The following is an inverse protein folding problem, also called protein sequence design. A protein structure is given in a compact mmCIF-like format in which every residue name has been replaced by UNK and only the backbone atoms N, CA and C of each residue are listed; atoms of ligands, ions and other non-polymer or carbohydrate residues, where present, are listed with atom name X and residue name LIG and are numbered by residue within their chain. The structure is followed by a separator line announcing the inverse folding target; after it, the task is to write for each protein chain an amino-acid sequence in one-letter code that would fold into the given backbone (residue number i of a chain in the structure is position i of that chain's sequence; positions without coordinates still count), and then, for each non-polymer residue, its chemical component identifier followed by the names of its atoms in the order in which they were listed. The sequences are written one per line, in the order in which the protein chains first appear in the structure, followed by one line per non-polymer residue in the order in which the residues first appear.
data_IF_341743997610
#
_entry.id   IF_341743997610
#
_cell.length_a   1.000
_cell.length_b   1.000
_cell.length_c   1.000
_cell.angle_alpha   90.00
_cell.angle_beta   90.00
_cell.angle_gamma   90.00
#
_symmetry.space_group_name_H-M   'P 1'
#
loop_
_entity.id
_entity.type
_entity.pdbx_description
1 polymer ?
#
# COMPACT_ATOMS: atom_id res chain seq x y z
N UNK A 1 24.95 -19.55 33.82
CA UNK A 1 23.68 -18.74 33.55
C UNK A 1 22.59 -19.66 33.83
N UNK A 2 21.93 -19.66 34.91
CA UNK A 2 20.81 -20.34 35.43
C UNK A 2 19.64 -20.06 34.38
N UNK A 3 18.62 -20.73 33.55
CA UNK A 3 17.38 -20.41 33.15
C UNK A 3 16.52 -20.39 33.37
N UNK A 4 15.58 -19.33 33.03
CA UNK A 4 14.45 -18.61 34.10
C UNK A 4 13.40 -19.12 33.93
N UNK A 5 13.32 -20.09 34.67
CA UNK A 5 11.37 -20.99 34.02
C UNK A 5 10.36 -20.33 34.90
N UNK A 6 9.45 -19.92 34.44
CA UNK A 6 8.44 -18.47 34.94
C UNK A 6 7.17 -20.13 35.47
N UNK A 7 7.13 -20.22 36.84
CA UNK A 7 6.43 -20.99 37.54
C UNK A 7 4.16 -20.83 37.04
N UNK A 8 3.64 -21.54 36.70
CA UNK A 8 2.41 -21.41 36.33
C UNK A 8 1.64 -21.00 37.19
N UNK A 9 0.86 -20.01 36.92
CA UNK A 9 -0.30 -19.54 38.27
C UNK A 9 -1.32 -20.10 38.40
N UNK A 10 -1.53 -20.49 39.45
CA UNK A 10 -2.59 -21.40 39.63
C UNK A 10 -3.88 -21.11 39.32
N UNK A 11 -4.73 -21.68 38.92
CA UNK A 11 -6.95 -21.75 38.46
C UNK A 11 -6.77 -20.11 39.50
N UNK A 12 -6.58 -20.31 40.88
CA UNK A 12 -7.37 -19.41 41.89
C UNK A 12 -6.83 -17.96 41.53
N UNK A 13 -5.62 -17.94 41.67
CA UNK A 13 -4.81 -16.50 40.93
C UNK A 13 -5.28 -15.99 39.66
N UNK A 14 -5.11 -16.48 38.98
CA UNK A 14 -5.97 -16.03 37.73
C UNK A 14 -7.30 -15.84 37.70
N UNK A 15 -8.02 -16.50 38.30
CA UNK A 15 -9.43 -15.59 38.60
C UNK A 15 -9.43 -14.35 39.80
N UNK A 16 -8.44 -14.73 40.52
CA UNK A 16 -8.24 -13.25 41.22
C UNK A 16 -8.09 -12.22 40.70
N UNK A 17 -7.40 -12.51 39.75
CA UNK A 17 -7.05 -10.81 38.69
C UNK A 17 -8.00 -10.61 37.62
N UNK A 18 -8.68 -11.28 37.57
CA UNK A 18 -10.04 -10.93 36.38
C UNK A 18 -11.04 -10.18 37.31
N UNK A 19 -10.83 -10.30 38.80
CA UNK A 19 -12.08 -10.70 39.39
C UNK A 19 -12.23 -8.39 39.88
N UNK A 20 -10.87 -7.99 39.72
CA UNK A 20 -10.92 -6.84 40.11
C UNK A 20 -11.34 -5.00 38.91
N UNK A 21 -12.12 -5.67 38.55
CA UNK A 21 -12.89 -4.33 37.42
C UNK A 21 -14.33 -4.41 38.06
N UNK A 22 -14.66 -4.87 38.58
CA UNK A 22 -16.07 -4.99 39.17
C UNK A 22 -16.70 -4.13 40.57
N UNK A 23 -16.03 -2.77 40.40
CA UNK A 23 -16.65 -2.12 41.63
C UNK A 23 -15.97 -0.52 41.39
N UNK A 24 -17.03 0.10 40.78
CA UNK A 24 -16.88 1.57 40.40
C UNK A 24 -17.67 1.98 39.83
N UNK A 25 -18.62 2.88 40.74
CA UNK A 25 -19.90 3.95 41.02
C UNK A 25 -20.77 3.71 39.77
N UNK A 26 -22.16 3.13 39.82
CA UNK A 26 -23.19 3.71 39.02
C UNK A 26 -23.20 5.22 38.93
N UNK A 27 -22.72 6.14 38.30
CA UNK A 27 -22.80 7.28 37.49
C UNK A 27 -24.09 7.01 36.79
N UNK A 28 -25.28 7.44 37.09
CA UNK A 28 -26.20 7.22 36.27
C UNK A 28 -26.59 8.37 35.19
N UNK A 29 -25.66 8.76 34.24
CA UNK A 29 -25.70 9.46 33.55
C UNK A 29 -26.42 8.79 32.05
N UNK A 30 -27.56 9.06 31.81
CA UNK A 30 -28.20 8.94 30.63
C UNK A 30 -26.98 8.78 29.28
N UNK A 31 -26.26 7.93 28.81
CA UNK A 31 -25.90 7.79 27.24
C UNK A 31 -27.04 7.77 26.41
N UNK A 32 -27.01 9.15 26.04
CA UNK A 32 -28.00 9.54 24.76
C UNK A 32 -27.09 8.68 23.40
N UNK A 33 -27.63 7.53 23.02
CA UNK A 33 -26.95 7.44 21.67
C UNK A 33 -27.42 8.21 20.69
N UNK A 34 -26.32 9.15 20.32
CA UNK A 34 -25.88 9.86 19.52
C UNK A 34 -24.98 10.54 19.31
N UNK A 35 -24.39 8.98 18.35
CA UNK A 35 -22.67 8.71 18.02
C UNK A 35 -23.60 8.11 16.86
N UNK A 36 -23.99 6.86 16.58
CA UNK A 36 -24.19 6.57 15.25
C UNK A 36 -25.17 7.83 14.74
N UNK A 37 -24.63 8.65 13.60
CA UNK A 37 -25.63 9.41 12.73
C UNK A 37 -26.39 8.48 12.14
N UNK A 38 -27.98 8.52 12.27
CA UNK A 38 -28.84 7.46 11.32
C UNK A 38 -28.12 7.14 10.49
N UNK A 39 -28.20 5.52 10.24
CA UNK A 39 -27.60 4.52 8.96
C UNK A 39 -28.86 4.76 7.93
N UNK A 40 -29.75 6.46 8.07
CA UNK A 40 -30.81 6.40 7.25
C UNK A 40 -30.16 6.50 5.84
N UNK A 41 -31.21 5.99 4.69
CA UNK A 41 -29.92 5.98 3.33
C UNK A 41 -29.08 5.80 2.34
N UNK A 42 -28.54 4.65 2.82
CA UNK A 42 -27.53 4.02 1.85
C UNK A 42 -28.06 4.29 0.69
N UNK A 43 -29.34 4.10 0.07
CA UNK A 43 -30.13 3.65 -1.28
C UNK A 43 -29.81 5.38 -2.00
N UNK A 44 -29.44 6.52 -1.21
CA UNK A 44 -28.85 7.70 -1.86
C UNK A 44 -27.57 7.72 -2.12
N UNK A 45 -26.61 6.81 -1.76
CA UNK A 45 -25.32 7.28 -1.70
C UNK A 45 -24.73 6.30 -2.30
N UNK A 46 -25.50 5.23 -3.14
CA UNK A 46 -25.22 4.15 -3.82
C UNK A 46 -26.07 4.29 -4.43
N UNK A 47 -26.03 4.20 -6.27
CA UNK A 47 -26.91 3.99 -7.65
C UNK A 47 -25.98 2.78 -8.19
N UNK A 48 -26.79 1.59 -8.52
CA UNK A 48 -26.30 0.64 -9.51
C UNK A 48 -24.64 0.36 -9.00
N UNK A 49 -24.43 0.16 -7.61
CA UNK A 49 -22.97 -0.05 -7.16
C UNK A 49 -22.11 0.94 -7.44
N UNK A 50 -22.52 2.35 -8.06
CA UNK A 50 -21.56 3.23 -7.94
C UNK A 50 -21.53 4.52 -6.73
N UNK A 51 -21.01 4.51 -5.96
CA UNK A 51 -21.01 5.84 -5.25
C UNK A 51 -21.30 7.18 -6.09
N UNK A 52 -21.84 7.47 -5.31
CA UNK A 52 -22.69 9.07 -6.18
C UNK A 52 -21.52 10.17 -5.08
N UNK A 53 -21.70 11.55 -6.18
CA UNK A 53 -21.10 12.38 -5.61
C UNK A 53 -21.13 12.95 -4.09
N UNK A 54 -22.59 13.11 -3.97
CA UNK A 54 -23.59 13.08 -2.78
C UNK A 54 -22.94 12.18 -1.60
N UNK A 55 -22.80 11.15 -2.11
CA UNK A 55 -22.66 10.37 -1.29
C UNK A 55 -20.92 10.09 -0.98
N UNK A 56 -20.32 10.21 -1.53
CA UNK A 56 -18.51 10.32 -1.55
C UNK A 56 -18.58 11.40 -0.20
N UNK A 57 -19.17 13.14 -0.83
CA UNK A 57 -19.57 14.12 -0.10
C UNK A 57 -19.55 13.70 1.75
N UNK A 58 -20.49 13.31 1.78
CA UNK A 58 -21.28 12.23 3.49
C UNK A 58 -19.90 11.53 4.14
N UNK A 59 -19.61 10.89 2.94
CA UNK A 59 -18.46 9.34 3.34
C UNK A 59 -17.43 10.25 3.69
N UNK A 60 -16.90 11.31 2.66
CA UNK A 60 -15.58 12.49 3.56
C UNK A 60 -15.99 12.77 4.81
N UNK A 61 -16.41 13.42 5.20
CA UNK A 61 -17.25 14.03 6.26
C UNK A 61 -17.14 12.99 7.80
N UNK A 62 -17.65 11.91 7.47
CA UNK A 62 -17.65 10.62 8.06
C UNK A 62 -16.35 10.28 8.63
N UNK A 63 -15.79 9.91 7.60
CA UNK A 63 -14.31 9.50 7.45
C UNK A 63 -13.25 10.79 8.30
N UNK A 64 -13.21 11.61 7.98
CA UNK A 64 -12.98 12.93 8.31
C UNK A 64 -12.74 13.21 9.75
N UNK A 65 -14.22 13.25 10.33
CA UNK A 65 -14.01 13.06 11.78
C UNK A 65 -13.96 12.50 12.66
N UNK A 66 -13.91 10.70 12.41
CA UNK A 66 -13.20 9.62 12.91
C UNK A 66 -11.90 9.58 13.16
N UNK A 67 -11.09 9.98 11.81
CA UNK A 67 -9.47 9.88 12.12
C UNK A 67 -9.11 11.27 12.70
N UNK A 68 -9.88 12.11 12.97
CA UNK A 68 -9.51 13.33 14.08
C UNK A 68 -9.80 12.68 15.47
N UNK A 69 -10.89 11.60 15.46
CA UNK A 69 -10.84 11.01 16.82
C UNK A 69 -10.09 10.54 17.64
N UNK A 70 -9.49 9.25 16.14
CA UNK A 70 -8.54 8.34 16.90
C UNK A 70 -7.49 8.58 17.32
N UNK A 71 -6.71 9.76 17.34
CA UNK A 71 -5.18 10.79 18.17
C UNK A 71 -4.35 11.08 16.55
N UNK A 72 -3.15 11.03 16.92
CA UNK A 72 -2.53 11.12 15.28
C UNK A 72 -2.77 11.05 14.21
N UNK A 73 -2.83 12.02 13.23
CA UNK A 73 -3.30 11.53 12.03
C UNK A 73 -2.42 10.78 11.06
N UNK A 74 -2.52 9.73 10.53
CA UNK A 74 -1.85 8.12 10.15
C UNK A 74 -1.30 8.61 8.79
N UNK A 75 -0.58 9.15 8.43
CA UNK A 75 0.46 9.29 7.17
C UNK A 75 1.63 8.70 6.89
N UNK A 76 1.45 7.34 7.51
CA UNK A 76 2.96 6.69 7.26
C UNK A 76 3.15 5.28 6.49
N UNK A 77 1.54 5.22 6.64
CA UNK A 77 1.48 3.61 5.69
C UNK A 77 0.90 3.28 3.95
N UNK A 78 0.88 4.91 3.60
CA UNK A 78 0.19 4.82 2.32
C UNK A 78 -1.29 3.93 2.29
N UNK A 79 -2.33 4.39 2.99
CA UNK A 79 -3.63 3.97 3.04
C UNK A 79 -4.04 5.05 2.64
N UNK A 80 -5.06 4.25 1.92
CA UNK A 80 -5.98 5.72 1.61
C UNK A 80 -6.85 6.17 2.73
N UNK A 81 -6.69 7.41 3.08
CA UNK A 81 -7.53 8.66 3.47
C UNK A 81 -9.15 8.07 3.53
N UNK A 82 -9.56 8.20 2.63
CA UNK A 82 -11.31 7.74 2.62
C UNK A 82 -11.57 6.29 3.07
N UNK A 83 -10.49 5.73 3.77
CA UNK A 83 -11.39 3.75 3.50
C UNK A 83 -11.77 3.36 2.13
N UNK A 84 -12.68 2.59 2.06
CA UNK A 84 -13.51 1.56 1.71
C UNK A 84 -14.39 2.24 1.11
N UNK A 85 -15.04 1.96 -0.40
CA UNK A 85 -16.33 2.89 -0.57
C UNK A 85 -17.49 2.16 -0.09
N UNK A 86 -18.16 3.03 0.07
CA UNK A 86 -19.73 2.66 0.60
C UNK A 86 -20.40 1.57 0.18
N UNK A 87 -19.89 1.13 -1.50
CA UNK A 87 -20.37 0.11 -2.49
C UNK A 87 -19.53 -1.32 -1.64
N UNK A 88 -18.73 -0.86 -1.12
CA UNK A 88 -17.92 -1.99 -0.65
C UNK A 88 -18.49 -2.36 0.54
N UNK A 89 -18.54 -1.23 1.55
CA UNK A 89 -19.12 -1.69 2.73
C UNK A 89 -20.05 -2.15 2.94
N UNK A 90 -21.51 -1.81 2.17
CA UNK A 90 -22.89 -2.80 1.91
C UNK A 90 -22.59 -3.58 1.90
N UNK A 91 -22.02 -4.37 0.73
CA UNK A 91 -21.36 -5.81 0.16
C UNK A 91 -20.75 -6.80 1.43
N UNK A 92 -20.41 -5.89 2.03
CA UNK A 92 -19.41 -6.94 3.27
C UNK A 92 -21.12 -7.16 4.04
N UNK A 93 -21.66 -5.68 4.28
CA UNK A 93 -23.39 -5.83 5.21
C UNK A 93 -23.68 -7.21 4.97
N UNK A 94 -24.35 -6.80 3.32
CA UNK A 94 -25.33 -8.01 2.97
C UNK A 94 -24.65 -9.59 3.51
N UNK A 95 -23.31 -9.58 2.90
CA UNK A 95 -22.68 -10.76 2.66
C UNK A 95 -22.49 -11.32 4.50
N UNK A 96 -23.16 -10.47 5.40
CA UNK A 96 -22.90 -10.82 6.53
C UNK A 96 -22.81 -12.37 6.67
N UNK A 97 -23.51 -13.01 6.38
CA UNK A 97 -24.31 -14.51 7.26
C UNK A 97 -23.08 -15.10 6.35
N UNK A 98 -21.91 -15.04 5.72
CA UNK A 98 -20.62 -15.83 4.90
C UNK A 98 -19.88 -15.73 5.74
N UNK A 99 -19.93 -15.31 6.94
CA UNK A 99 -18.44 -15.34 7.80
C UNK A 99 -17.93 -16.22 8.55
N UNK A 100 -19.19 -17.70 8.38
CA UNK A 100 -19.09 -18.59 8.87
C UNK A 100 -18.56 -19.50 7.94
N UNK A 101 -18.10 -19.36 6.98
CA UNK A 101 -18.18 -20.68 5.52
C UNK A 101 -16.76 -20.73 4.97
N UNK A 102 -16.22 -21.79 4.80
CA UNK A 102 -15.01 -21.79 4.12
C UNK A 102 -15.59 -21.66 2.89
N UNK A 103 -15.06 -21.51 1.50
CA UNK A 103 -15.19 -21.38 0.21
C UNK A 103 -16.71 -21.01 -0.41
N UNK A 104 -16.95 -19.63 0.24
CA UNK A 104 -17.91 -18.71 -0.12
C UNK A 104 -17.51 -18.54 -1.27
N UNK A 105 -18.93 -18.67 -1.96
CA UNK A 105 -19.02 -18.03 -3.70
C UNK A 105 -18.24 -16.34 -4.02
N UNK A 106 -18.15 -15.64 -3.01
CA UNK A 106 -17.45 -14.31 -3.20
C UNK A 106 -15.91 -14.29 -3.87
N UNK A 107 -15.32 -15.48 -3.57
CA UNK A 107 -13.89 -15.35 -4.27
C UNK A 107 -13.85 -15.89 -5.06
N UNK A 108 -14.92 -17.13 -5.71
CA UNK A 108 -14.70 -17.34 -7.47
C UNK A 108 -15.34 -15.82 -8.31
N UNK A 109 -16.62 -15.38 -7.57
CA UNK A 109 -16.59 -13.88 -7.81
C UNK A 109 -16.06 -12.85 -8.01
N UNK A 110 -15.21 -12.86 -7.09
CA UNK A 110 -13.97 -11.36 -7.23
C UNK A 110 -12.67 -11.96 -8.25
N UNK A 111 -12.81 -13.22 -8.24
CA UNK A 111 -11.86 -13.90 -9.43
C UNK A 111 -11.78 -12.91 -10.87
N UNK A 112 -13.34 -13.32 -10.90
CA UNK A 112 -14.41 -13.40 -12.22
C UNK A 112 -14.36 -12.14 -12.78
N UNK A 113 -14.78 -11.09 -12.05
CA UNK A 113 -15.18 -9.65 -11.84
C UNK A 113 -13.15 -8.85 -11.95
N UNK A 114 -12.67 -9.35 -11.28
CA UNK A 114 -10.92 -9.04 -11.59
C UNK A 114 -10.54 -9.33 -12.55
N UNK A 115 -10.52 -10.27 -13.61
CA UNK A 115 -10.04 -10.81 -14.58
C UNK A 115 -10.78 -9.74 -15.85
N UNK A 116 -12.35 -9.56 -15.52
CA UNK A 116 -12.51 -8.72 -16.68
C UNK A 116 -12.38 -7.36 -16.69
N UNK A 117 -12.11 -7.12 -15.32
CA UNK A 117 -11.30 -5.57 -15.09
C UNK A 117 -10.06 -4.86 -15.64
N UNK A 118 -9.26 -5.87 -15.72
CA UNK A 118 -8.00 -5.98 -16.02
C UNK A 118 -7.90 -6.29 -17.84
N UNK A 119 -9.06 -7.28 -18.43
CA UNK A 119 -9.02 -7.90 -19.81
C UNK A 119 -8.40 -9.00 -20.02
N UNK A 120 -8.40 -10.02 -18.58
CA UNK A 120 -7.48 -11.07 -18.97
C UNK A 120 -8.60 -12.66 -19.07
N UNK A 121 -8.15 -13.63 -19.18
CA UNK A 121 -8.65 -15.10 -19.34
C UNK A 121 -8.64 -15.57 -17.43
N UNK A 122 -10.04 -15.70 -16.50
CA UNK A 122 -9.73 -15.82 -15.44
C UNK A 122 -8.97 -16.67 -14.89
N UNK A 123 -8.14 -17.58 -15.56
CA UNK A 123 -7.07 -18.50 -15.14
C UNK A 123 -5.87 -18.19 -15.07
N UNK A 124 -5.91 -16.63 -15.51
CA UNK A 124 -4.50 -15.50 -15.55
C UNK A 124 -4.83 -14.70 -14.15
N UNK A 125 -5.63 -15.34 -13.00
CA UNK A 125 -5.92 -14.58 -11.81
C UNK A 125 -5.75 -15.30 -10.71
N UNK A 126 -4.69 -15.17 -9.39
CA UNK A 126 -4.87 -15.58 -8.71
C UNK A 126 -5.33 -14.81 -7.36
N UNK A 127 -5.97 -14.78 -6.17
CA UNK A 127 -6.34 -14.17 -5.29
C UNK A 127 -5.78 -14.25 -3.80
N UNK A 128 -4.99 -13.63 -3.46
CA UNK A 128 -4.12 -13.72 -1.79
C UNK A 128 -4.39 -12.93 -0.88
N UNK A 129 -3.85 -13.36 0.18
CA UNK A 129 -4.31 -12.76 1.27
C UNK A 129 -3.36 -11.42 1.55
N UNK A 130 -3.63 -11.01 0.27
CA UNK A 130 -2.59 -9.09 0.23
C UNK A 130 -1.38 -9.32 -0.30
N UNK A 131 -0.63 -8.79 -0.45
CA UNK A 131 0.37 -8.36 -1.28
C UNK A 131 2.00 -9.07 -0.52
N UNK A 132 1.74 -8.90 0.62
CA UNK A 132 2.44 -10.07 1.74
C UNK A 132 2.94 -11.20 1.05
N UNK A 133 1.57 -11.80 1.40
CA UNK A 133 1.99 -13.14 0.98
C UNK A 133 1.98 -13.65 -0.38
N UNK A 134 1.11 -12.64 -1.75
CA UNK A 134 2.00 -12.88 -2.89
C UNK A 134 3.70 -12.73 -3.21
N UNK A 135 4.43 -12.07 -2.26
CA UNK A 135 6.00 -11.54 -2.89
C UNK A 135 6.24 -12.97 -1.52
N UNK A 136 5.59 -13.24 -0.57
CA UNK A 136 6.61 -14.45 0.24
C UNK A 136 6.47 -15.64 -1.53
N UNK A 137 5.06 -15.91 -1.57
CA UNK A 137 4.88 -17.30 -2.55
C UNK A 137 6.11 -17.37 -3.78
N UNK A 138 6.00 -15.94 -4.25
CA UNK A 138 6.68 -15.63 -5.48
C UNK A 138 8.19 -15.82 -4.85
N UNK A 139 8.35 -15.40 -4.15
CA UNK A 139 10.16 -15.33 -3.80
C UNK A 139 10.06 -17.07 -3.96
N UNK A 140 9.58 -17.72 -3.08
CA UNK A 140 9.84 -19.53 -2.72
C UNK A 140 9.29 -20.24 -3.76
N UNK A 141 8.45 -19.47 -5.16
CA UNK A 141 8.21 -20.25 -6.00
C UNK A 141 9.82 -20.34 -7.29
N UNK A 142 10.39 -18.85 -6.79
CA UNK A 142 10.97 -18.87 -8.04
C UNK A 142 12.73 -18.04 -7.41
N UNK A 143 12.61 -17.55 -6.31
CA UNK A 143 14.07 -16.92 -5.43
C UNK A 143 14.78 -18.03 -4.91
N UNK A 144 14.08 -19.20 -4.53
CA UNK A 144 14.66 -20.29 -3.68
C UNK A 144 15.74 -20.75 -4.73
N UNK A 145 15.68 -20.52 -5.95
CA UNK A 145 16.30 -21.33 -7.00
C UNK A 145 17.46 -20.51 -7.40
N UNK A 146 18.03 -19.69 -7.06
CA UNK A 146 19.14 -18.80 -7.37
C UNK A 146 18.57 -17.16 -6.88
N UNK A 147 19.35 -15.92 -7.54
CA UNK A 147 19.59 -14.70 -6.49
C UNK A 147 18.10 -14.20 -6.94
N UNK A 148 18.02 -13.09 -6.58
CA UNK A 148 17.36 -12.04 -6.72
C UNK A 148 17.69 -10.67 -6.83
N UNK A 149 16.99 -10.08 -7.78
CA UNK A 149 17.63 -8.76 -8.44
C UNK A 149 16.78 -7.45 -8.32
N UNK A 150 16.78 -6.05 -7.63
CA UNK A 150 15.85 -5.35 -7.74
C UNK A 150 16.76 -4.08 -7.49
N UNK A 151 16.15 -2.82 -7.31
CA UNK A 151 16.45 -1.79 -7.43
C UNK A 151 16.63 -1.43 -5.95
N UNK A 152 17.28 -0.40 -5.52
CA UNK A 152 17.16 -0.16 -3.96
C UNK A 152 17.52 1.18 -3.50
N UNK A 153 16.63 2.21 -2.60
CA UNK A 153 15.69 1.75 -1.79
C UNK A 153 14.28 1.12 -2.75
N UNK A 154 13.62 -0.20 -2.12
CA UNK A 154 12.19 -0.28 -2.93
C UNK A 154 11.24 -0.76 -2.13
N UNK A 155 10.67 -1.00 -2.25
CA UNK A 155 8.95 -2.10 -1.74
C UNK A 155 10.08 -3.13 -0.46
N UNK A 156 10.28 -3.63 0.30
CA UNK A 156 10.79 -4.04 1.27
C UNK A 156 10.64 -5.23 1.49
N UNK A 157 9.23 -5.54 1.47
CA UNK A 157 8.64 -6.96 1.39
C UNK A 157 9.61 -8.12 1.04
N UNK A 158 9.64 -8.51 -0.12
CA UNK A 158 10.55 -9.45 -1.35
C UNK A 158 11.52 -9.34 -1.23
N UNK A 159 12.48 -7.92 -1.29
CA UNK A 159 14.06 -8.25 -0.53
C UNK A 159 14.03 -8.86 0.90
N UNK A 160 13.12 -8.44 1.45
CA UNK A 160 13.75 -8.85 3.32
C UNK A 160 13.51 -9.69 3.38
N UNK A 161 12.31 -10.63 2.64
CA UNK A 161 11.99 -12.33 2.88
C UNK A 161 12.92 -12.92 2.31
N UNK A 162 13.32 -12.57 0.95
CA UNK A 162 14.36 -13.44 0.17
C UNK A 162 15.69 -13.42 1.14
N UNK A 163 16.40 -12.19 2.02
CA UNK A 163 17.46 -12.26 2.93
C UNK A 163 17.44 -13.06 3.94
N UNK A 164 16.01 -13.24 4.83
CA UNK A 164 15.38 -13.99 6.04
C UNK A 164 16.02 -15.62 5.28
N UNK A 165 15.56 -16.65 4.17
CA UNK A 165 15.69 -17.21 3.74
C UNK A 165 16.74 -17.87 2.88
N UNK A 166 18.09 -16.62 2.94
CA UNK A 166 19.40 -17.07 2.91
C UNK A 166 19.86 -16.91 1.83
N UNK A 167 18.83 -16.28 0.89
CA UNK A 167 19.13 -15.78 -0.59
C UNK A 167 19.66 -14.63 -0.78
N UNK A 168 20.35 -14.55 -1.44
CA UNK A 168 21.05 -13.40 -1.98
C UNK A 168 20.25 -12.59 -2.73
N UNK A 169 20.65 -11.03 -2.20
CA UNK A 169 19.73 -10.05 -2.92
C UNK A 169 20.67 -9.19 -3.46
N UNK A 170 20.76 -9.03 -5.38
CA UNK A 170 21.36 -7.91 -5.77
C UNK A 170 20.43 -6.56 -5.56
N UNK A 171 21.14 -5.86 -4.89
CA UNK A 171 20.69 -4.35 -4.81
C UNK A 171 21.08 -3.42 -5.28
N UNK A 172 20.38 -2.65 -6.61
CA UNK A 172 21.21 -1.67 -7.30
C UNK A 172 20.89 -0.15 -6.72
N UNK A 173 21.58 0.59 -6.92
CA UNK A 173 20.99 1.63 -6.39
C UNK A 173 20.32 2.55 -7.47
N UNK A 174 19.78 3.14 -7.18
CA UNK A 174 18.86 4.22 -7.94
C UNK A 174 19.61 4.90 -8.81
N UNK A 175 18.95 5.42 -10.09
CA UNK A 175 20.03 6.75 -11.14
C UNK A 175 19.53 8.22 -10.31
N UNK A 176 20.42 8.87 -10.45
CA UNK A 176 20.14 10.61 -9.85
C UNK A 176 18.86 11.24 -9.85
N UNK A 177 17.82 10.36 -10.91
CA UNK A 177 16.59 11.56 -10.47
C UNK A 177 15.60 10.04 -9.22
N UNK A 178 16.31 9.48 -8.53
CA UNK A 178 15.70 8.27 -7.86
C UNK A 178 14.45 7.25 -8.94
N UNK A 179 14.84 7.03 -10.30
CA UNK A 179 14.02 5.96 -10.55
C UNK A 179 15.41 5.08 -10.80
N UNK A 180 14.49 3.78 -11.31
CA UNK A 180 15.29 2.26 -11.31
C UNK A 180 16.42 2.61 -12.25
N UNK A 181 17.75 2.22 -12.03
CA UNK A 181 18.40 1.98 -12.66
C UNK A 181 19.00 1.18 -13.79
N UNK A 182 17.87 1.01 -14.91
CA UNK A 182 17.39 -0.29 -15.81
C UNK A 182 18.74 -0.68 -16.16
N UNK A 183 19.77 0.78 -16.31
CA UNK A 183 21.13 -0.11 -17.42
C UNK A 183 21.91 -1.33 -16.29
N UNK A 184 22.12 -0.74 -15.61
CA UNK A 184 22.78 -1.29 -14.13
C UNK A 184 22.33 -2.43 -13.73
N UNK A 185 20.49 -2.38 -13.85
CA UNK A 185 20.12 -3.85 -13.18
C UNK A 185 20.32 -4.69 -14.68
N UNK A 186 20.52 -4.53 -15.86
CA UNK A 186 20.30 -5.45 -16.84
C UNK A 186 22.13 -5.71 -16.74
N UNK A 187 22.90 -4.84 -16.29
CA UNK A 187 24.18 -5.79 -16.34
C UNK A 187 24.73 -6.64 -15.15
N UNK A 188 23.64 -6.67 -14.17
CA UNK A 188 23.79 -7.21 -13.30
C UNK A 188 23.13 -8.42 -12.92
N UNK A 189 21.73 -8.46 -14.31
CA UNK A 189 21.26 -9.86 -14.86
C UNK A 189 21.82 -11.14 -14.87
N UNK A 190 22.33 -11.50 -14.11
CA UNK A 190 23.66 -12.88 -14.60
C UNK A 190 22.74 -14.23 -14.99
N UNK A 191 23.48 -15.30 -15.02
CA UNK A 191 22.77 -16.57 -15.25
C UNK A 191 21.86 -16.87 -13.47
N UNK A 192 22.98 -16.31 -12.22
CA UNK A 192 22.34 -16.70 -10.82
C UNK A 192 21.22 -16.12 -10.60
N UNK A 193 20.89 -15.39 -11.26
CA UNK A 193 19.10 -14.31 -11.19
C UNK A 193 18.45 -15.30 -11.19
N UNK A 194 17.58 -15.61 -10.54
CA UNK A 194 16.35 -16.27 -11.33
C UNK A 194 14.98 -15.50 -10.21
N UNK A 195 14.72 -14.56 -10.13
CA UNK A 195 14.25 -13.53 -9.51
C UNK A 195 14.08 -12.27 -9.92
N UNK A 196 13.69 -11.17 -10.43
CA UNK A 196 13.63 -9.71 -10.88
C UNK A 196 12.43 -9.07 -10.32
N UNK A 197 12.57 -8.30 -8.87
CA UNK A 197 11.59 -7.48 -8.21
C UNK A 197 11.58 -6.46 -8.63
N UNK A 198 10.64 -5.87 -9.57
CA UNK A 198 10.33 -4.01 -9.96
C UNK A 198 8.98 -3.43 -8.83
N UNK A 199 9.66 -2.68 -8.53
CA UNK A 199 8.38 -2.03 -7.91
C UNK A 199 7.61 -0.57 -8.82
N UNK A 200 6.68 -0.39 -9.82
CA UNK A 200 6.83 0.50 -10.41
C UNK A 200 4.90 0.90 -10.13
N UNK A 201 4.48 2.29 -9.53
CA UNK A 201 5.32 3.38 -9.26
C UNK A 201 6.39 2.79 -7.44
N UNK A 202 7.82 3.16 -7.55
CA UNK A 202 8.41 2.82 -6.76
C UNK A 202 7.84 3.07 -5.15
N UNK A 203 8.34 2.30 -4.26
CA UNK A 203 8.08 2.72 -2.73
C UNK A 203 9.70 2.63 -2.18
N UNK A 204 10.55 3.90 -2.00
CA UNK A 204 9.97 4.73 -1.28
C UNK A 204 9.03 6.20 -2.21
N UNK A 205 9.92 6.38 -3.23
CA UNK A 205 10.81 6.92 -4.02
C UNK A 205 9.34 7.91 -4.95
N UNK A 206 7.84 7.27 -4.93
CA UNK A 206 6.95 7.85 -5.67
C UNK A 206 6.61 8.32 -6.88
N UNK A 207 7.49 8.02 -7.82
CA UNK A 207 7.81 7.86 -8.90
C UNK A 207 8.04 7.12 -10.45
N UNK A 208 7.29 7.34 -11.11
CA UNK A 208 7.55 6.16 -12.31
C UNK A 208 8.52 6.20 -12.75
N UNK A 209 9.39 5.23 -13.34
CA UNK A 209 10.47 4.62 -14.49
C UNK A 209 10.03 4.73 -15.96
N UNK A 210 11.02 5.33 -16.52
CA UNK A 210 10.49 5.54 -18.11
C UNK A 210 10.10 4.33 -18.63
N UNK A 211 8.42 4.66 -19.33
CA UNK A 211 7.88 3.26 -19.10
C UNK A 211 8.27 2.33 -20.71
N UNK A 212 9.06 3.34 -21.84
CA UNK A 212 9.78 2.32 -22.87
C UNK A 212 10.85 1.63 -22.28
N UNK A 213 11.63 2.58 -21.60
CA UNK A 213 12.90 1.72 -21.00
C UNK A 213 12.26 0.72 -20.05
N UNK A 214 11.85 0.76 -19.18
CA UNK A 214 11.08 -0.29 -18.03
C UNK A 214 10.36 -1.65 -19.37
N UNK A 215 9.90 -1.36 -19.86
CA UNK A 215 9.04 -2.14 -20.69
C UNK A 215 10.27 -3.44 -21.65
N UNK A 216 11.47 -2.48 -22.27
CA UNK A 216 12.35 -3.19 -22.91
C UNK A 216 13.16 -4.16 -21.99
N UNK A 217 13.68 -3.48 -20.44
CA UNK A 217 14.07 -4.10 -19.69
C UNK A 217 13.41 -5.36 -18.83
N UNK A 218 12.16 -5.12 -18.92
CA UNK A 218 11.06 -6.23 -18.50
C UNK A 218 11.20 -7.34 -19.70
N UNK A 219 11.21 -6.90 -20.78
CA UNK A 219 10.93 -7.65 -21.77
C UNK A 219 12.78 -8.93 -21.68
N UNK A 220 13.52 -8.26 -21.91
CA UNK A 220 14.76 -8.70 -21.91
C UNK A 220 15.08 -9.61 -20.37
N UNK A 221 14.62 -9.33 -19.26
CA UNK A 221 14.67 -9.67 -18.08
C UNK A 221 13.74 -11.34 -18.21
N UNK A 222 12.74 -11.28 -18.71
CA UNK A 222 11.81 -12.08 -18.53
C UNK A 222 12.05 -13.28 -19.73
N UNK A 223 13.41 -13.20 -20.23
CA UNK A 223 14.00 -14.50 -21.09
C UNK A 223 15.02 -15.10 -20.23
N UNK A 224 15.07 -14.55 -19.19
CA UNK A 224 16.68 -15.26 -17.61
C UNK A 224 15.71 -15.50 -17.01
N UNK A 225 14.97 -14.68 -16.38
CA UNK A 225 14.26 -14.98 -15.06
C UNK A 225 13.10 -14.68 -15.06
N UNK A 226 12.19 -15.17 -13.74
CA UNK A 226 10.86 -14.38 -13.99
C UNK A 226 10.93 -13.01 -13.18
N UNK A 227 10.46 -12.25 -14.18
CA UNK A 227 9.95 -11.09 -13.42
C UNK A 227 8.92 -10.56 -12.41
N UNK A 228 8.60 -10.52 -11.45
CA UNK A 228 7.61 -9.59 -10.62
C UNK A 228 7.60 -8.16 -10.85
N UNK A 229 6.43 -7.67 -11.18
CA UNK A 229 6.45 -5.88 -11.29
C UNK A 229 5.34 -5.92 -10.27
N UNK A 230 5.88 -4.80 -9.04
CA UNK A 230 4.91 -4.36 -8.28
C UNK A 230 3.91 -3.05 -8.66
N UNK A 231 2.83 -3.31 -9.00
CA UNK A 231 1.96 -2.44 -9.55
C UNK A 231 0.68 -2.10 -8.17
N UNK A 232 1.50 -1.93 -7.04
CA UNK A 232 0.79 -1.12 -6.21
C UNK A 232 -0.04 -0.13 -6.15
N UNK A 233 0.44 0.72 -6.72
CA UNK A 233 -0.25 2.56 -7.07
C UNK A 233 -0.44 2.65 -8.37
N UNK A 234 -0.17 1.44 -9.17
CA UNK A 234 -0.85 1.99 -10.38
C UNK A 234 -2.12 2.50 -10.60
N UNK A 235 -3.41 2.77 -9.99
CA UNK A 235 -4.90 3.32 -10.02
C UNK A 235 -4.45 4.92 -9.49
N UNK A 236 -3.50 4.94 -8.91
CA UNK A 236 -3.20 6.96 -8.81
C UNK A 236 -1.99 7.78 -9.47
N UNK A 237 -1.76 6.38 -10.95
CA UNK A 237 -1.01 7.39 -11.74
C UNK A 237 -1.77 8.24 -12.53
N UNK A 238 -1.37 9.52 -12.90
CA UNK A 238 -1.73 10.66 -13.95
C UNK A 238 -0.52 10.89 -15.07
N UNK A 239 0.05 10.53 -14.79
CA UNK A 239 1.72 10.33 -16.03
C UNK A 239 1.16 9.78 -17.55
N UNK A 240 0.28 10.10 -18.39
CA UNK A 240 0.11 9.71 -19.58
C UNK A 240 0.87 8.96 -20.79
N UNK A 241 2.16 8.93 -20.12
CA UNK A 241 3.35 8.27 -20.90
C UNK A 241 3.44 6.37 -20.11
N UNK A 242 2.72 6.43 -18.85
CA UNK A 242 2.39 5.34 -17.54
C UNK A 242 1.61 4.37 -18.80
N UNK A 243 2.26 2.92 -18.40
CA UNK A 243 0.83 2.05 -19.55
C UNK A 243 0.95 0.49 -18.33
N UNK A 244 0.43 0.14 -17.61
CA UNK A 244 0.81 -1.14 -16.84
C UNK A 244 1.41 -2.58 -17.97
N UNK A 245 1.89 -2.84 -17.11
CA UNK A 245 2.69 -4.10 -17.96
C UNK A 245 1.61 -5.80 -18.16
N UNK A 246 0.30 -5.35 -17.86
CA UNK A 246 -0.63 -6.49 -18.01
C UNK A 246 -0.55 -7.16 -19.49
N UNK A 247 -0.40 -6.25 -20.54
CA UNK A 247 0.15 -6.52 -21.81
C UNK A 247 1.83 -7.78 -21.94
N UNK A 248 1.72 -7.52 -21.11
CA UNK A 248 3.05 -8.57 -21.28
C UNK A 248 2.91 -10.20 -20.98
N UNK A 249 2.34 -9.98 -19.54
CA UNK A 249 1.80 -11.16 -19.24
C UNK A 249 0.68 -11.83 -20.71
N UNK A 250 -0.37 -10.86 -21.45
CA UNK A 250 -1.01 -11.80 -22.83
C UNK A 250 0.21 -11.71 -23.91
N UNK A 251 1.28 -11.12 -23.76
CA UNK A 251 2.27 -12.24 -24.99
C UNK A 251 2.39 -13.32 -24.45
N UNK A 252 2.82 -13.60 -23.08
CA UNK A 252 3.33 -14.88 -22.99
C UNK A 252 4.60 -14.49 -22.01
N UNK A 253 4.93 -13.89 -21.87
CA UNK A 253 6.24 -13.29 -21.18
C UNK A 253 6.42 -13.94 -20.09
N UNK A 254 7.72 -14.28 -19.13
CA UNK A 254 7.53 -14.96 -17.87
C UNK A 254 7.32 -13.02 -16.77
N UNK A 255 6.38 -12.73 -16.61
CA UNK A 255 6.11 -11.91 -16.13
C UNK A 255 4.91 -11.76 -14.88
N UNK A 256 5.16 -12.05 -13.87
CA UNK A 256 3.80 -11.63 -12.60
C UNK A 256 3.32 -10.05 -12.45
N UNK A 257 2.23 -9.66 -12.52
CA UNK A 257 1.67 -8.38 -12.05
C UNK A 257 1.11 -8.91 -10.45
N UNK A 258 1.77 -7.61 -9.74
CA UNK A 258 1.15 -7.65 -8.49
C UNK A 258 -0.03 -6.60 -8.05
N UNK A 259 -1.17 -6.59 -7.77
CA UNK A 259 -1.98 -5.44 -7.23
C UNK A 259 -2.38 -5.71 -6.38
N UNK A 260 -2.81 -4.69 -5.34
CA UNK A 260 -3.63 -5.14 -3.98
C UNK A 260 -5.07 -3.97 -3.82
N UNK A 261 -5.37 -4.68 -3.45
CA UNK A 261 -7.07 -3.96 -2.83
C UNK A 261 -6.81 -3.06 -1.52
N UNK A 262 -5.44 -3.10 -1.23
CA UNK A 262 -5.12 -1.88 -0.18
C UNK A 262 -4.72 -0.34 -0.05
N UNK A 263 -4.83 0.07 -1.48
CA UNK A 263 -4.76 1.14 -1.49
C UNK A 263 -5.51 2.30 -2.38
N UNK A 264 -6.05 1.95 -3.53
CA UNK A 264 -6.79 2.78 -3.61
C UNK A 264 -8.29 2.08 -3.60
N UNK A 265 -8.71 0.99 -2.89
CA UNK A 265 -9.70 0.23 -2.53
C UNK A 265 -10.04 0.61 -1.05
N UNK A 266 -9.11 1.20 -0.77
CA UNK A 266 -9.38 0.94 1.19
C UNK A 266 -9.33 0.02 1.85
N UNK A 267 -8.99 -1.32 1.35
CA UNK A 267 -9.44 -2.60 2.03
C UNK A 267 -7.69 -3.07 2.49
N UNK A 268 -7.03 -2.10 2.93
CA UNK A 268 -5.61 -2.88 3.48
C UNK A 268 -5.47 -3.50 5.32
N UNK A 269 -6.45 -3.76 5.77
CA UNK A 269 -6.80 -4.24 6.86
C UNK A 269 -7.76 -5.95 6.32
N UNK A 270 -8.49 -5.87 5.44
CA UNK A 270 -9.20 -6.89 4.52
C UNK A 270 -8.26 -7.79 3.90
N UNK A 271 -7.16 -7.95 3.44
CA UNK A 271 -6.00 -8.49 3.17
C UNK A 271 -6.46 -9.16 1.83
N UNK A 272 -6.81 -7.96 0.66
CA UNK A 272 -6.84 -8.63 -0.47
C UNK A 272 -5.76 -8.77 -1.88
N UNK A 273 -5.26 -9.05 -2.50
CA UNK A 273 -4.38 -8.38 -3.67
C UNK A 273 -4.72 -9.61 -4.76
N UNK A 274 -3.75 -9.24 -5.94
CA UNK A 274 -4.07 -9.43 -7.53
C UNK A 274 -3.26 -10.10 -8.09
N UNK A 275 -2.45 -11.18 -8.16
CA UNK A 275 -1.94 -12.00 -9.05
C UNK A 275 -2.28 -11.99 -10.75
N UNK A 276 -1.29 -11.26 -11.71
CA UNK A 276 -1.67 -11.40 -13.03
C UNK A 276 -0.67 -12.47 -13.60
N UNK A 277 -0.54 -13.49 -13.76
CA UNK A 277 0.23 -13.99 -14.25
C UNK A 277 -0.14 -15.23 -15.59
N UNK A 278 0.30 -15.92 -16.29
CA UNK A 278 0.54 -16.79 -17.00
C UNK A 278 -0.28 -17.65 -16.39
N UNK A 279 -1.17 -19.16 -17.23
CA UNK A 279 -2.00 -20.61 -16.46
C UNK A 279 -1.04 -20.94 -15.76
N UNK A 280 0.04 -21.39 -16.49
CA UNK A 280 1.31 -22.18 -15.47
C UNK A 280 2.45 -21.73 -14.63
N UNK A 281 2.21 -20.33 -14.51
CA UNK A 281 2.57 -19.59 -13.39
C UNK A 281 1.83 -20.06 -12.28
N UNK A 282 0.52 -19.22 -13.05
CA UNK A 282 -0.37 -19.18 -11.64
C UNK A 282 -0.72 -20.72 -10.88
N UNK A 283 -0.95 -21.82 -11.64
CA UNK A 283 -0.81 -23.11 -11.38
C UNK A 283 0.68 -23.66 -10.57
N UNK A 284 1.88 -23.03 -10.83
CA UNK A 284 3.01 -23.09 -9.79
C UNK A 284 2.74 -22.40 -8.53
N UNK A 285 2.31 -21.20 -8.50
CA UNK A 285 1.62 -20.43 -7.57
C UNK A 285 1.06 -21.10 -6.31
N UNK A 286 -0.09 -21.15 -7.01
CA UNK A 286 -1.58 -21.74 -5.83
C UNK A 286 -1.10 -23.32 -4.90
N UNK A 287 -0.47 -23.91 -5.21
CA UNK A 287 0.45 -24.59 -4.17
C UNK A 287 1.01 -24.10 -2.60
N UNK A 288 1.45 -22.69 -3.35
CA UNK A 288 2.68 -22.34 -2.40
C UNK A 288 1.46 -21.65 -0.81
N UNK A 289 0.41 -20.88 -1.78
CA UNK A 289 -0.32 -20.21 -1.19
C UNK A 289 -1.27 -20.75 -0.11
N UNK A 290 -1.53 -20.76 1.49
CA UNK A 290 -1.75 -21.73 2.54
C UNK A 290 -3.39 -21.48 3.15
N UNK A 291 -3.52 -19.94 2.49
CA UNK A 291 -4.75 -19.42 2.82
C UNK A 291 -5.39 -18.48 1.28
N UNK A 292 -6.87 -18.25 2.06
CA UNK A 292 -7.41 -17.29 0.65
C UNK A 292 -7.47 -16.22 1.64
N UNK A 293 -8.30 -14.89 0.76
CA UNK A 293 -8.27 -13.65 1.77
C UNK A 293 -9.95 -13.85 1.88
N UNK A 294 -9.96 -13.29 3.17
CA UNK A 294 -11.51 -13.40 4.21
C UNK A 294 -12.32 -13.33 3.39
N UNK A 295 -13.81 -13.32 3.43
CA UNK A 295 -15.05 -13.78 2.62
C UNK A 295 -15.00 -12.43 3.08
N UNK A 296 -14.93 -11.46 3.60
CA UNK A 296 -15.54 -9.77 3.85
C UNK A 296 -14.32 -9.15 2.65
N UNK A 297 -13.17 -9.42 2.78
CA UNK A 297 -11.93 -8.84 1.65
C UNK A 297 -12.72 -9.23 0.43
N UNK A 298 -13.36 -10.22 0.17
CA UNK A 298 -13.54 -10.70 -1.36
C UNK A 298 -15.21 -10.05 -2.03
N UNK A 299 -15.83 -9.79 -0.91
CA UNK A 299 -16.77 -9.19 -1.12
C UNK A 299 -16.50 -7.62 -1.53
N UNK A 300 -15.85 -7.54 -0.13
CA UNK A 300 -15.49 -5.79 -0.32
C UNK A 300 -14.63 -5.42 -1.54
N UNK A 301 -14.22 -6.33 -1.88
CA UNK A 301 -12.85 -5.86 -2.95
C UNK A 301 -14.04 -5.92 -4.76
N UNK A 302 -14.46 -6.93 -4.90
CA UNK A 302 -15.44 -7.27 -5.84
C UNK A 302 -16.48 -5.87 -5.91
N UNK A 303 -16.87 -5.13 -4.69
CA UNK A 303 -17.27 -3.86 -5.03
C UNK A 303 -16.94 -2.74 -5.36
N UNK A 304 -15.62 -2.91 -4.56
CA UNK A 304 -14.89 -1.75 -4.85
C UNK A 304 -14.47 -1.70 -6.53
N UNK A 305 -14.29 -2.62 -6.71
CA UNK A 305 -13.62 -2.99 -8.27
C UNK A 305 -14.74 -2.36 -9.22
N UNK A 306 -15.75 -2.56 -8.95
CA UNK A 306 -16.82 -2.33 -9.74
C UNK A 306 -17.12 -0.21 -9.49
N UNK A 307 -16.80 -0.07 -8.05
CA UNK A 307 -17.26 1.15 -8.25
C UNK A 307 -16.28 2.33 -8.65
N UNK A 308 -16.16 2.23 -10.02
CA UNK A 308 -15.36 3.61 -10.36
C UNK A 308 -15.71 4.68 -9.88
N UNK A 309 -16.55 4.82 -10.01
CA UNK A 309 -16.93 6.64 -9.37
C UNK A 309 -15.96 6.91 -8.06
N UNK A 310 -16.28 6.00 -6.94
CA UNK A 310 -15.26 6.25 -5.87
C UNK A 310 -14.08 6.28 -6.06
N UNK A 311 -13.31 5.47 -6.97
CA UNK A 311 -12.08 5.23 -7.26
C UNK A 311 -11.44 6.40 -7.74
N UNK A 312 -12.48 7.45 -8.78
CA UNK A 312 -12.39 8.10 -9.73
C UNK A 312 -12.38 9.36 -8.20
N UNK A 313 -13.24 9.80 -7.30
CA UNK A 313 -13.17 11.06 -6.20
C UNK A 313 -11.76 10.60 -5.52
N UNK A 314 -11.37 9.17 -5.32
CA UNK A 314 -10.28 9.43 -4.47
C UNK A 314 -9.49 9.52 -5.09
N UNK A 315 -8.88 9.22 -6.47
CA UNK A 315 -7.31 9.58 -7.01
C UNK A 315 -7.67 11.35 -7.38
N UNK A 316 -8.67 11.81 -7.85
CA UNK A 316 -8.90 13.37 -7.66
C UNK A 316 -8.68 13.85 -6.67
N UNK A 317 -9.11 13.56 -5.23
CA UNK A 317 -8.60 14.13 -4.18
C UNK A 317 -7.12 14.04 -3.51
N UNK A 318 -6.47 12.77 -4.17
CA UNK A 318 -5.32 12.79 -4.20
C UNK A 318 -4.11 13.20 -4.70
N UNK A 319 -4.66 13.37 -5.81
CA UNK A 319 -3.58 14.63 -6.90
C UNK A 319 -4.07 16.19 -6.20
N UNK A 320 -5.01 16.49 -6.07
CA UNK A 320 -5.29 18.15 -5.04
C UNK A 320 -4.21 17.81 -3.68
N UNK A 321 -4.17 16.54 -3.29
CA UNK A 321 -3.09 16.75 -1.96
C UNK A 321 -1.81 16.46 -2.22
N UNK A 322 -1.62 16.24 -3.47
CA UNK A 322 -0.06 16.28 -4.38
C UNK A 322 0.24 17.60 -4.42
N UNK A 323 -0.71 18.32 -5.30
CA UNK A 323 -0.44 19.90 -5.52
C UNK A 323 -0.21 20.40 -4.46
N UNK A 324 -0.74 20.12 -3.10
CA UNK A 324 -0.89 21.13 -2.01
C UNK A 324 0.75 20.95 -1.61
N UNK A 325 1.44 19.43 -1.06
CA UNK A 325 2.29 19.40 -0.74
C UNK A 325 3.66 19.83 -1.99
N UNK A 326 3.11 19.53 -2.90
CA UNK A 326 3.99 19.99 -3.95
C UNK A 326 4.58 21.49 -4.17
N UNK A 327 3.83 22.37 -4.27
CA UNK A 327 3.41 23.53 -3.76
C UNK A 327 4.45 24.17 -2.15
N UNK A 328 4.11 23.36 -1.32
CA UNK A 328 4.55 23.59 0.04
C UNK A 328 6.05 23.47 0.07
N UNK A 329 6.59 22.05 -0.34
CA UNK A 329 8.07 21.56 -0.83
C UNK A 329 8.56 22.54 -1.68
N UNK A 330 8.06 23.11 -2.43
CA UNK A 330 8.72 23.93 -3.43
C UNK A 330 8.83 24.95 -2.40
N UNK A 331 7.65 25.73 -2.20
CA UNK A 331 7.99 27.32 -1.69
C UNK A 331 9.24 26.97 -0.52
N UNK A 332 9.60 26.23 -0.04
CA UNK A 332 10.74 25.71 1.20
C UNK A 332 12.34 25.51 0.10
N UNK A 333 12.05 25.99 -1.12
CA UNK A 333 13.76 25.40 -2.02
C UNK A 333 13.78 24.01 -1.74
N UNK A 334 12.85 22.87 -1.40
CA UNK A 334 13.20 21.41 -1.32
C UNK A 334 13.16 20.83 -2.65
N UNK A 335 13.83 19.80 -2.60
CA UNK A 335 13.85 18.92 -3.85
C UNK A 335 12.90 17.91 -3.31
N UNK A 336 11.41 17.54 -4.27
CA UNK A 336 10.65 16.46 -4.04
C UNK A 336 10.75 15.55 -5.63
N UNK A 337 10.61 14.24 -5.36
CA UNK A 337 10.40 13.69 -7.27
C UNK A 337 8.80 13.50 -7.19
N UNK A 338 8.78 13.24 -8.91
CA UNK A 338 7.37 13.53 -9.19
C UNK A 338 6.91 12.53 -8.84
N UNK A 339 6.25 12.18 -7.79
CA UNK A 339 4.85 11.50 -7.60
C UNK A 339 3.28 10.96 -8.31
N UNK A 340 3.58 9.57 -8.74
CA UNK A 340 2.88 9.04 -9.14
C UNK A 340 2.08 8.17 -7.92
N UNK A 341 2.15 8.49 -6.99
CA UNK A 341 1.46 7.51 -5.90
C UNK A 341 0.48 8.30 -4.78
N UNK A 342 -0.17 7.60 -3.66
CA UNK A 342 -0.95 8.17 -2.59
C UNK A 342 0.56 8.47 -1.99
N UNK A 343 1.39 8.98 -1.89
CA UNK A 343 2.60 9.59 -0.92
C UNK A 343 3.48 10.64 -1.75
N UNK A 344 4.24 11.60 -0.82
CA UNK A 344 5.42 12.33 -1.51
C UNK A 344 6.43 11.80 -0.91
N UNK A 345 7.66 11.99 -2.02
CA UNK A 345 9.06 11.77 -0.74
C UNK A 345 9.83 13.04 -1.88
N UNK A 346 10.87 13.44 -0.58
CA UNK A 346 11.27 15.00 -0.57
C UNK A 346 12.12 15.16 0.40
N UNK A 347 13.83 15.92 -0.26
CA UNK A 347 14.50 15.89 1.02
C UNK A 347 14.12 17.18 1.66
N UNK A 348 14.37 16.03 3.30
CA UNK A 348 13.97 17.65 4.20
C UNK A 348 15.12 18.38 4.61
N UNK A 349 16.56 17.57 4.54
CA UNK A 349 17.50 18.27 4.76
C UNK A 349 17.70 18.31 6.42
N UNK A 350 17.08 17.17 6.34
CA UNK A 350 17.47 16.38 8.32
C UNK A 350 17.51 15.61 8.10
N UNK A 351 17.42 14.86 9.41
CA UNK A 351 17.39 13.05 9.43
C UNK A 351 16.02 13.16 9.70
N UNK A 352 14.86 12.19 8.88
CA UNK A 352 13.57 12.05 9.02
C UNK A 352 13.25 11.77 10.59
N UNK A 353 13.97 11.55 11.11
CA UNK A 353 14.04 10.91 13.03
C UNK A 353 13.62 11.70 13.61
N UNK A 354 14.01 12.61 12.96
CA UNK A 354 13.40 14.52 13.94
C UNK A 354 12.76 15.08 13.27
N UNK A 355 11.90 14.42 11.80
CA UNK A 355 10.66 15.27 10.93
C UNK A 355 9.84 14.24 11.48
N UNK A 356 10.10 12.95 11.58
CA UNK A 356 8.69 12.52 13.04
C UNK A 356 8.30 12.85 14.01
N UNK A 357 9.46 13.00 14.53
CA UNK A 357 9.12 13.10 16.53
C UNK A 357 8.77 14.79 16.16
N UNK A 358 9.18 15.90 15.61
CA UNK A 358 7.93 16.84 15.40
C UNK A 358 7.11 16.78 14.48
N UNK A 359 6.91 16.00 13.56
CA UNK A 359 5.35 15.95 12.88
C UNK A 359 4.67 15.75 13.57
N UNK A 360 4.63 14.15 14.57
CA UNK A 360 4.24 13.47 15.75
C UNK A 360 3.66 14.68 17.09
N UNK A 361 4.77 15.66 17.37
CA UNK A 361 3.75 16.65 18.19
C UNK A 361 2.97 17.68 17.63
N UNK A 362 3.15 17.36 16.12
CA UNK A 362 2.39 18.83 15.61
C UNK A 362 0.90 17.70 15.15
N UNK A 363 1.13 16.91 15.97
CA UNK A 363 -0.18 15.58 15.67
C UNK A 363 -0.12 14.75 14.20
N UNK A 364 0.93 14.27 13.64
CA UNK A 364 0.90 14.03 12.42
C UNK A 364 1.93 12.73 12.61
N UNK A 365 1.42 11.63 12.05
CA UNK A 365 2.38 10.49 11.99
C UNK A 365 2.83 10.27 10.70
N UNK A 366 4.03 9.89 10.32
CA UNK A 366 4.58 10.57 8.81
C UNK A 366 5.46 9.30 8.53
N UNK A 367 5.75 8.75 7.66
CA UNK A 367 6.64 7.30 7.37
C UNK A 367 8.21 7.69 7.55
N UNK A 368 9.12 6.11 8.05
CA UNK A 368 10.23 6.11 8.83
C UNK A 368 11.56 6.56 7.53
N UNK A 369 12.40 6.85 7.81
CA UNK A 369 13.77 7.04 7.40
C UNK A 369 13.60 5.71 6.32
N UNK A 370 14.55 5.85 4.93
CA UNK A 370 14.14 4.86 3.98
C UNK A 370 16.19 4.91 3.61
N UNK A 371 16.71 3.67 4.03
CA UNK A 371 18.06 4.04 4.00
C UNK A 371 18.80 3.69 2.50
N UNK A 372 19.81 4.44 1.86
CA UNK A 372 20.21 5.58 2.32
C UNK A 372 19.93 6.86 2.43
N UNK A 373 18.75 7.41 1.89
CA UNK A 373 18.20 8.25 1.69
C UNK A 373 17.21 8.65 3.35
N UNK A 374 18.23 9.07 4.15
CA UNK A 374 17.89 8.76 5.99
C UNK A 374 17.36 10.69 6.04
N UNK A 375 17.66 11.42 5.09
CA UNK A 375 17.28 13.08 5.12
C UNK A 375 16.24 13.48 4.40
N UNK A 376 15.72 11.79 3.49
CA UNK A 376 14.24 12.30 2.47
C UNK A 376 13.27 11.44 3.19
N UNK A 377 12.24 12.47 3.44
CA UNK A 377 10.73 12.10 4.18
C UNK A 377 10.06 11.42 3.26
N UNK A 378 9.20 10.41 3.52
CA UNK A 378 8.16 10.03 2.61
C UNK A 378 6.53 10.46 3.53
N UNK A 379 5.87 10.88 3.27
CA UNK A 379 4.45 11.24 3.75
C UNK A 379 3.49 10.69 2.96
N UNK A 380 2.82 9.91 3.45
CA UNK A 380 1.13 9.31 2.78
C UNK A 380 0.09 10.75 2.72
N UNK A 381 -0.59 10.74 1.47
CA UNK A 381 -1.54 11.96 0.86
C UNK A 381 -2.94 11.24 2.08
N UNK A 382 -3.23 12.39 2.96
CA UNK A 382 -4.47 12.55 3.33
C UNK A 382 -5.62 13.01 2.71
N UNK A 383 -6.75 13.85 3.53
CA UNK A 383 -7.79 14.57 3.34
C UNK A 383 -6.95 15.68 2.45
N UNK A 384 -7.49 16.58 1.43
CA UNK A 384 -7.20 18.43 1.27
C UNK A 384 -6.95 18.75 2.44
N UNK A 385 -7.72 18.70 3.43
CA UNK A 385 -7.51 19.88 4.63
C UNK A 385 -6.60 19.39 5.31
N UNK A 386 -5.95 18.02 5.71
CA UNK A 386 -5.36 17.40 6.44
C UNK A 386 -3.44 17.54 5.38
N UNK A 387 -3.60 17.49 4.36
CA UNK A 387 -2.62 18.01 3.73
C UNK A 387 -2.29 19.72 3.39
N UNK A 388 -3.44 20.49 3.99
CA UNK A 388 -3.05 21.90 4.08
C UNK A 388 -2.66 22.01 5.47
N UNK A 389 -2.63 21.32 6.41
CA UNK A 389 -2.38 20.88 7.27
C UNK A 389 -1.25 20.79 8.28
N UNK A 390 -0.85 19.83 7.32
CA UNK A 390 0.70 19.47 7.32
C UNK A 390 1.62 20.31 6.36
N UNK A 391 1.13 20.88 5.17
CA UNK A 391 2.02 21.88 4.50
C UNK A 391 1.76 23.80 5.83
N UNK A 392 1.34 23.63 6.21
CA UNK A 392 1.21 24.84 6.97
C UNK A 392 2.32 24.64 8.62
N UNK A 393 2.59 22.89 8.64
CA UNK A 393 3.54 23.09 9.68
C UNK A 393 4.74 22.46 9.50
N UNK A 394 5.31 22.36 8.63
CA UNK A 394 6.57 21.47 7.46
C UNK A 394 7.03 23.18 7.53
N UNK A 395 7.03 23.90 7.30
CA UNK A 395 7.98 25.58 7.45
C UNK A 395 8.93 25.61 8.98
N UNK A 396 7.75 25.48 9.73
CA UNK A 396 8.36 25.14 11.71
C UNK A 396 9.37 24.84 11.53
N UNK A 397 9.25 23.11 10.73
CA UNK A 397 10.25 22.44 11.20
C UNK A 397 11.59 22.17 10.20
N UNK A 398 11.49 22.44 9.06
CA UNK A 398 12.23 22.00 8.26
C UNK A 398 12.70 23.35 7.42
N UNK A 399 12.06 24.24 7.42
CA UNK A 399 11.71 25.81 6.90
C UNK A 399 13.12 26.57 6.59
N UNK A 400 14.32 26.08 7.84
CA UNK A 400 15.38 26.60 7.81
C UNK A 400 16.21 26.39 6.10
N UNK A 401 16.52 27.52 5.40
CA UNK A 401 16.93 27.86 4.30
C UNK A 401 18.34 26.22 4.19
N UNK A 402 18.35 25.67 3.09
CA UNK A 402 19.88 24.53 3.57
C UNK A 402 20.94 25.33 3.56
N UNK A 403 21.34 25.31 4.61
CA UNK A 403 23.09 25.52 4.62
C UNK A 403 23.89 25.20 3.89
N UNK A 404 24.09 26.30 2.35
CA UNK A 404 25.01 25.53 1.78
C UNK A 404 25.71 24.96 2.21
N UNK A 405 26.42 23.25 1.90
CA UNK A 405 27.36 22.84 1.97
C UNK A 405 28.74 23.71 1.31
N UNK A 406 29.63 23.98 2.37
CA UNK A 406 30.73 25.11 1.89
C UNK A 406 31.24 24.01 1.23
N UNK A 407 31.76 24.60 0.07
CA UNK A 407 32.69 24.24 -1.11
C UNK A 407 33.90 24.20 0.51
N UNK A 408 34.19 22.93 1.08
CA UNK A 408 35.52 22.42 1.61
C UNK A 408 36.53 22.62 0.15
N UNK A 409 37.30 23.44 0.10
CA UNK A 409 38.52 23.18 -1.09
C UNK A 409 39.61 22.48 0.09
N UNK A 410 39.69 21.81 -0.73
CA UNK A 410 41.43 20.77 -0.71
C UNK A 410 41.04 19.05 -1.06
#
# INVERSE_FOLDING_TARGET
MTPFTPSPLSRRQWLKSSGLVAGGAMATGSLTPSLLPALESDAVHVIDGQTTAAGFAAHEQMVAAARRADGPIRLASNENPYGMAPSARKAIEDGWKQHAWYGAPSLPNLKKVYADSVGVPVDHIMIVAGSSELLSIVCLAYGMKGDVLTAWPTYEGLPRYAESLGIRVHKVPLAADLTHDLDTMDRRLTQAVDLTFVCNPNNPTANVTDNAKLRSFVSNASRRSMVLVDEAYHDFVTDPSYSSLVDMVKKGENVIISRTGSKIHGLAGLRTAFVIARPDIIARLQPLSTSAPGVFGALGAAASLQDTAFQAMCKQRNVEGREIMKTAIAKMGRKMTDSQTNFVFFHAGMPVEQVQKAMLAKGFMIGRAFPPYTDWARISIGTPDEMRAVAAALPEIIGGAPKSLGSSER
#
